data_IF_465746625262
#
_entry.id   IF_465746625262
#
_cell.length_a   1.000
_cell.length_b   1.000
_cell.length_c   1.000
_cell.angle_alpha   90.00
_cell.angle_beta   90.00
_cell.angle_gamma   90.00
#
_symmetry.space_group_name_H-M   'P 1'
#
loop_
_entity.id
_entity.type
_entity.pdbx_description
1 polymer ?
#
# COMPACT_ATOMS: atom_id res chain seq x y z
N UNK A 1 -50.02 -4.38 10.27
CA UNK A 1 -48.76 -4.05 10.61
C UNK A 1 -47.52 -4.15 9.87
N UNK A 2 -47.25 -5.77 9.47
CA UNK A 2 -46.26 -6.22 9.26
C UNK A 2 -45.79 -5.80 7.84
N UNK A 3 -47.10 -5.87 7.36
CA UNK A 3 -46.55 -5.73 5.59
C UNK A 3 -46.54 -4.39 5.15
N UNK A 4 -46.85 -2.97 6.25
CA UNK A 4 -46.52 -1.74 5.81
C UNK A 4 -45.10 -1.51 6.25
N UNK A 5 -44.25 -2.05 7.14
CA UNK A 5 -42.71 -2.69 7.46
C UNK A 5 -41.90 -3.20 6.45
N UNK A 6 -42.62 -3.88 5.66
CA UNK A 6 -41.94 -4.83 4.28
C UNK A 6 -42.32 -3.81 3.12
N UNK A 7 -42.64 -2.99 3.08
CA UNK A 7 -43.03 -1.86 1.62
C UNK A 7 -42.04 -0.88 2.17
N UNK A 8 -41.91 -0.38 2.97
CA UNK A 8 -41.08 0.45 3.26
C UNK A 8 -39.65 -0.04 3.47
N UNK A 9 -39.63 -1.38 3.81
CA UNK A 9 -37.98 -1.91 3.35
C UNK A 9 -37.75 -2.17 2.20
N UNK A 10 -38.52 -2.15 1.53
CA UNK A 10 -38.55 -2.78 -0.42
C UNK A 10 -38.58 -1.38 -1.01
N UNK A 11 -39.05 -0.34 -0.48
CA UNK A 11 -38.72 0.82 -1.39
C UNK A 11 -37.19 1.41 -1.21
N UNK A 12 -36.67 1.32 0.50
CA UNK A 12 -35.50 1.72 1.12
C UNK A 12 -34.33 1.08 0.11
N UNK A 13 -34.92 -0.13 0.39
CA UNK A 13 -33.75 -0.76 -0.90
C UNK A 13 -33.42 -0.61 -2.35
N UNK A 14 -34.86 -0.09 -2.77
CA UNK A 14 -34.82 0.39 -4.27
C UNK A 14 -34.01 1.36 -4.39
N UNK A 15 -34.04 2.22 -3.64
CA UNK A 15 -33.70 3.47 -3.77
C UNK A 15 -32.38 3.74 -3.42
N UNK A 16 -31.76 2.50 -2.20
CA UNK A 16 -30.28 2.94 -1.93
C UNK A 16 -29.37 1.67 -3.45
N UNK A 17 -30.20 0.99 -4.18
CA UNK A 17 -29.45 0.16 -5.07
C UNK A 17 -29.48 1.41 -6.16
N UNK A 18 -30.83 2.34 -6.47
CA UNK A 18 -30.45 3.44 -7.58
C UNK A 18 -29.44 4.50 -7.36
N UNK A 19 -29.40 4.83 -5.92
CA UNK A 19 -27.76 5.15 -5.58
C UNK A 19 -26.57 5.04 -5.86
N UNK A 20 -26.59 3.94 -5.34
CA UNK A 20 -25.58 2.73 -5.81
C UNK A 20 -25.21 2.69 -7.33
N UNK A 21 -26.00 2.98 -8.13
CA UNK A 21 -25.77 2.19 -9.46
C UNK A 21 -25.52 3.94 -9.80
N UNK A 22 -26.17 4.79 -9.63
CA UNK A 22 -25.16 6.29 -9.76
C UNK A 22 -24.40 6.90 -9.52
N UNK A 23 -23.53 6.23 -8.06
CA UNK A 23 -22.82 6.02 -7.91
C UNK A 23 -21.29 5.33 -8.85
N UNK A 24 -21.75 4.24 -8.72
CA UNK A 24 -21.03 3.65 -9.81
C UNK A 24 -20.67 4.09 -11.10
N UNK A 25 -21.99 4.41 -11.97
CA UNK A 25 -21.71 5.47 -13.44
C UNK A 25 -20.76 6.83 -12.95
N UNK A 26 -20.94 7.32 -12.07
CA UNK A 26 -20.01 8.47 -12.22
C UNK A 26 -18.69 7.83 -11.48
N UNK A 27 -18.46 7.08 -10.61
CA UNK A 27 -17.02 6.60 -10.47
C UNK A 27 -16.30 6.02 -11.80
N UNK A 28 -17.20 5.24 -12.95
CA UNK A 28 -16.83 5.15 -14.14
C UNK A 28 -16.70 6.21 -15.43
N UNK A 29 -17.10 7.16 -15.09
CA UNK A 29 -16.76 8.88 -15.81
C UNK A 29 -15.63 9.35 -15.13
N UNK A 30 -15.31 9.44 -14.10
CA UNK A 30 -14.11 9.92 -13.61
C UNK A 30 -12.89 9.01 -13.92
N UNK A 31 -13.16 7.69 -13.97
CA UNK A 31 -11.81 6.99 -14.48
C UNK A 31 -11.68 7.33 -16.03
N UNK A 32 -13.03 6.70 -16.71
CA UNK A 32 -12.32 7.23 -18.13
C UNK A 32 -11.92 8.80 -18.06
N UNK A 33 -12.03 9.69 -17.81
CA UNK A 33 -11.67 11.10 -17.74
C UNK A 33 -10.22 11.13 -16.90
N UNK A 34 -10.02 10.21 -16.39
CA UNK A 34 -8.46 10.46 -15.49
C UNK A 34 -7.65 9.82 -16.62
N UNK A 35 -8.29 8.72 -17.30
CA UNK A 35 -7.25 8.06 -18.34
C UNK A 35 -6.86 8.81 -19.35
N UNK A 36 -7.85 9.48 -20.06
CA UNK A 36 -7.46 10.49 -20.46
C UNK A 36 -6.40 11.66 -20.32
N UNK A 37 -6.58 12.11 -18.83
CA UNK A 37 -5.46 13.03 -18.37
C UNK A 37 -4.44 12.16 -18.38
N UNK A 38 -4.06 10.79 -18.05
CA UNK A 38 -2.97 9.70 -17.81
C UNK A 38 -1.98 9.78 -19.42
N UNK A 39 -3.24 9.96 -19.89
CA UNK A 39 -2.12 9.38 -22.17
C UNK A 39 -1.78 11.37 -22.28
N UNK A 40 -2.23 12.30 -21.93
CA UNK A 40 -1.74 13.38 -22.56
C UNK A 40 -0.53 14.04 -21.86
N UNK A 41 -0.29 13.62 -20.66
CA UNK A 41 0.71 13.71 -19.44
C UNK A 41 2.52 13.55 -19.96
N UNK A 42 1.97 12.77 -20.86
CA UNK A 42 3.58 12.19 -21.33
C UNK A 42 4.43 13.10 -22.49
N UNK A 43 3.56 14.08 -22.45
CA UNK A 43 4.91 15.42 -23.13
C UNK A 43 5.04 16.44 -22.40
N UNK A 44 4.70 16.71 -20.73
CA UNK A 44 5.23 17.40 -19.98
C UNK A 44 5.56 16.63 -18.53
N UNK A 45 6.61 16.72 -18.25
CA UNK A 45 7.30 16.28 -17.29
C UNK A 45 7.99 17.98 -16.51
N UNK A 46 7.56 18.03 -15.47
CA UNK A 46 7.92 18.93 -14.48
C UNK A 46 8.88 18.23 -13.71
N UNK A 47 10.47 18.49 -13.95
CA UNK A 47 11.17 17.81 -13.04
C UNK A 47 11.62 17.95 -11.96
N UNK A 48 11.27 18.67 -10.94
CA UNK A 48 11.33 18.53 -10.04
C UNK A 48 10.97 17.52 -8.80
N UNK A 49 10.09 17.24 -9.07
CA UNK A 49 9.01 16.22 -8.28
C UNK A 49 9.27 14.79 -8.43
N UNK A 50 10.32 14.33 -9.16
CA UNK A 50 10.52 12.86 -9.53
C UNK A 50 11.96 12.63 -8.95
N UNK A 51 12.76 13.74 -8.40
CA UNK A 51 14.06 13.49 -7.60
C UNK A 51 13.76 13.33 -6.17
N UNK A 52 12.76 13.76 -5.56
CA UNK A 52 12.90 13.73 -3.86
C UNK A 52 12.32 11.90 -3.66
N UNK A 53 11.25 11.55 -4.58
CA UNK A 53 10.85 10.46 -4.51
C UNK A 53 12.01 8.83 -5.17
N UNK A 54 12.45 9.21 -5.90
CA UNK A 54 13.79 8.64 -5.94
C UNK A 54 14.70 8.13 -5.23
N UNK A 55 15.04 9.77 -4.87
CA UNK A 55 16.38 9.21 -3.47
C UNK A 55 15.55 9.02 -2.09
N UNK A 56 14.60 8.80 -1.62
CA UNK A 56 13.83 8.61 -0.70
C UNK A 56 13.82 7.09 -0.90
N UNK A 57 13.50 6.20 -2.07
CA UNK A 57 13.53 4.80 -2.61
C UNK A 57 15.02 4.15 -2.72
N UNK A 58 15.82 5.26 -3.18
CA UNK A 58 17.55 4.80 -2.97
C UNK A 58 18.00 4.31 -1.31
N UNK A 59 17.30 5.24 -0.31
CA UNK A 59 17.53 5.29 0.86
C UNK A 59 16.79 4.11 1.61
N UNK A 60 15.96 3.84 1.19
CA UNK A 60 14.97 2.23 1.46
C UNK A 60 16.13 1.08 1.10
N UNK A 61 16.37 1.08 -0.37
CA UNK A 61 16.96 0.07 -0.87
C UNK A 61 18.14 0.19 -0.35
N UNK A 62 19.50 0.73 0.39
CA UNK A 62 20.40 0.67 1.46
C UNK A 62 20.19 -0.39 2.75
N UNK A 63 18.90 -0.36 2.79
CA UNK A 63 18.31 -1.21 4.39
C UNK A 63 18.01 -2.47 3.33
N UNK A 64 19.22 -3.40 2.92
CA UNK A 64 18.72 -4.25 1.83
C UNK A 64 18.68 -6.07 2.70
N UNK A 65 18.87 -6.00 3.58
CA UNK A 65 18.41 -6.84 4.56
C UNK A 65 16.57 -6.61 5.38
N UNK A 66 15.99 -5.48 5.54
CA UNK A 66 15.04 -5.43 5.85
C UNK A 66 14.16 -5.59 5.32
N UNK A 67 12.88 -5.52 5.63
CA UNK A 67 11.86 -5.95 5.09
C UNK A 67 10.62 -4.70 3.95
N UNK A 68 11.32 -3.83 4.33
CA UNK A 68 11.19 -2.37 3.71
C UNK A 68 12.07 -2.20 2.45
N UNK A 69 12.92 -2.22 2.50
CA UNK A 69 13.84 -2.84 1.23
C UNK A 69 14.23 -4.02 0.13
N UNK A 70 13.30 -5.59 1.20
CA UNK A 70 12.65 -6.17 -0.07
C UNK A 70 11.52 -5.87 -0.66
N UNK A 71 10.44 -5.17 0.23
CA UNK A 71 9.47 -4.96 -0.95
C UNK A 71 9.71 -3.86 -1.85
N UNK A 72 10.25 -2.74 -1.70
CA UNK A 72 10.85 -1.46 -2.58
C UNK A 72 11.49 -2.30 -3.68
N UNK A 73 12.18 -3.54 -3.42
CA UNK A 73 13.06 -3.64 -4.53
C UNK A 73 11.89 -4.70 -5.17
N UNK A 74 10.80 -5.37 -4.46
CA UNK A 74 10.10 -6.18 -5.50
C UNK A 74 9.38 -4.83 -6.36
N UNK A 75 8.98 -3.81 -5.80
CA UNK A 75 7.92 -3.12 -6.48
C UNK A 75 8.81 -2.36 -7.95
N UNK A 76 9.94 -1.64 -7.71
CA UNK A 76 10.62 -1.48 -8.41
C UNK A 76 11.01 -2.31 -9.72
N UNK A 77 11.70 -3.75 -9.35
CA UNK A 77 11.51 -5.05 -9.83
C UNK A 77 10.28 -5.53 -10.72
N UNK A 78 8.90 -5.59 -10.07
CA UNK A 78 7.81 -6.16 -10.70
C UNK A 78 7.17 -5.26 -11.27
N UNK A 79 7.12 -3.66 -11.58
CA UNK A 79 6.11 -2.91 -11.83
C UNK A 79 5.36 -3.47 -13.37
N UNK A 80 5.52 -4.03 -13.89
CA UNK A 80 4.83 -4.94 -15.17
C UNK A 80 4.27 -6.26 -14.47
N UNK A 81 4.18 -6.71 -13.75
CA UNK A 81 3.56 -8.09 -13.03
C UNK A 81 2.96 -7.73 -11.55
N UNK A 82 2.86 -6.56 -11.00
CA UNK A 82 2.34 -6.95 -9.36
C UNK A 82 1.10 -7.45 -9.57
N UNK A 83 0.38 -8.42 -10.43
CA UNK A 83 -0.78 -9.20 -10.13
C UNK A 83 -0.59 -10.22 -9.47
N UNK A 84 0.60 -10.77 -9.31
CA UNK A 84 0.93 -12.10 -8.92
C UNK A 84 0.88 -12.05 -6.95
N UNK A 85 1.29 -11.07 -6.46
CA UNK A 85 1.13 -10.90 -5.13
C UNK A 85 -0.25 -10.34 -4.36
N UNK A 86 -1.09 -11.02 -4.24
CA UNK A 86 -2.30 -10.94 -3.58
C UNK A 86 -2.26 -9.79 -1.99
N UNK A 87 -1.52 -9.90 -1.33
CA UNK A 87 -1.24 -9.57 -0.52
C UNK A 87 -0.69 -7.71 -0.86
N UNK A 88 0.04 -7.29 -1.67
CA UNK A 88 0.47 -5.81 -2.18
C UNK A 88 -1.22 -5.31 -2.41
N UNK A 89 -2.51 -5.62 -2.74
CA UNK A 89 -3.41 -5.17 -2.79
C UNK A 89 -3.95 -4.31 -1.46
N UNK A 90 -3.12 -4.13 -0.23
CA UNK A 90 -3.93 -4.35 1.02
C UNK A 90 -2.52 -2.97 1.58
N UNK A 91 -1.57 -3.23 1.00
CA UNK A 91 -0.05 -2.66 1.50
C UNK A 91 0.01 -1.28 0.83
N UNK A 92 -0.19 -0.32 2.02
CA UNK A 92 -0.70 0.87 1.43
C UNK A 92 0.77 1.96 0.63
N UNK A 93 2.05 1.10 1.87
CA UNK A 93 3.30 1.44 1.23
C UNK A 93 4.62 1.50 2.89
N UNK A 94 5.73 1.88 2.73
CA UNK A 94 6.71 2.59 4.01
C UNK A 94 6.38 3.93 4.37
N UNK A 95 6.29 3.85 5.44
CA UNK A 95 6.00 4.83 5.95
C UNK A 95 6.77 6.01 5.68
N UNK A 96 8.17 5.91 4.91
CA UNK A 96 8.83 7.01 4.68
C UNK A 96 9.04 7.06 3.09
N UNK A 97 8.05 6.55 2.82
CA UNK A 97 7.48 6.66 1.26
C UNK A 97 5.82 7.30 1.20
N UNK A 98 5.55 7.01 2.48
CA UNK A 98 4.00 8.01 2.58
C UNK A 98 3.85 9.09 2.64
N UNK A 99 4.91 10.15 3.25
CA UNK A 99 4.64 11.77 3.66
C UNK A 99 6.20 12.32 2.73
N UNK A 100 5.78 13.32 2.07
CA UNK A 100 6.60 14.04 1.80
C UNK A 100 6.63 15.56 2.38
N UNK A 101 7.72 16.06 2.69
CA UNK A 101 8.11 17.37 3.32
C UNK A 101 9.26 18.14 2.54
N UNK A 102 8.70 19.66 2.60
CA UNK A 102 9.24 20.06 2.03
C UNK A 102 11.23 20.78 2.31
N UNK A 103 10.89 21.28 3.38
CA UNK A 103 12.28 21.27 4.62
C UNK A 103 11.96 20.42 4.74
N UNK A 104 13.96 20.61 4.37
CA UNK A 104 14.82 18.95 4.46
C UNK A 104 15.04 19.07 6.10
N UNK A 105 15.52 20.29 6.89
CA UNK A 105 15.84 20.26 8.16
C UNK A 105 14.90 19.71 9.14
N UNK A 106 13.45 20.01 9.04
CA UNK A 106 12.06 19.21 9.15
C UNK A 106 11.76 17.63 9.38
N UNK A 107 12.13 17.35 8.11
CA UNK A 107 12.22 15.91 7.18
C UNK A 107 13.42 15.20 7.99
N UNK A 108 14.16 15.54 8.33
CA UNK A 108 15.57 15.29 8.99
C UNK A 108 15.16 15.02 10.46
N UNK A 109 14.86 16.01 11.48
CA UNK A 109 14.42 16.34 12.62
C UNK A 109 13.18 15.00 12.75
N UNK A 110 12.37 14.90 11.90
CA UNK A 110 11.05 14.20 12.43
C UNK A 110 11.25 12.76 11.79
N UNK A 111 12.28 12.63 10.75
CA UNK A 111 12.97 10.97 10.77
C UNK A 111 13.35 10.77 11.53
N UNK A 112 14.15 11.37 12.29
CA UNK A 112 15.49 11.08 13.40
C UNK A 112 14.02 11.03 14.86
N UNK A 113 13.59 11.67 14.91
CA UNK A 113 12.18 11.29 15.94
C UNK A 113 11.88 10.48 16.04
N UNK A 114 11.10 9.59 14.57
CA UNK A 114 10.33 8.30 14.66
C UNK A 114 11.45 7.51 14.81
N UNK A 115 12.58 7.91 14.67
CA UNK A 115 13.63 6.20 13.94
C UNK A 115 13.64 5.32 12.75
N UNK A 116 14.37 4.76 12.82
CA UNK A 116 15.04 4.17 11.33
C UNK A 116 13.50 2.56 11.36
N UNK A 117 13.69 2.20 12.50
CA UNK A 117 12.70 1.27 12.11
C UNK A 117 10.98 1.51 12.38
N UNK A 118 10.83 2.73 12.57
CA UNK A 118 9.26 2.95 12.21
C UNK A 118 10.01 3.81 10.63
N UNK A 119 10.54 4.57 10.60
CA UNK A 119 10.67 4.99 8.49
C UNK A 119 10.76 3.67 8.22
N UNK A 120 11.15 2.61 8.29
CA UNK A 120 10.85 1.79 7.50
C UNK A 120 10.03 0.46 7.95
N UNK A 121 9.14 0.36 8.56
CA UNK A 121 7.66 0.05 8.91
C UNK A 121 7.04 -0.26 7.78
N UNK A 122 6.10 -1.27 7.69
CA UNK A 122 4.91 -1.21 6.21
C UNK A 122 4.12 -0.95 6.49
N UNK A 123 3.13 -0.32 6.36
CA UNK A 123 1.78 0.04 6.24
C UNK A 123 0.58 -0.85 5.78
N UNK A 124 -0.26 -1.36 6.29
CA UNK A 124 -1.24 -2.33 5.64
C UNK A 124 -2.16 -1.63 6.07
N UNK A 125 -3.52 -2.09 5.16
CA UNK A 125 -4.60 -1.55 5.56
C UNK A 125 -5.37 -2.12 6.06
N UNK A 126 -5.35 -4.08 6.01
CA UNK A 126 -6.51 -5.28 6.26
C UNK A 126 -5.28 -5.87 7.03
N UNK A 127 -5.88 -6.54 8.27
CA UNK A 127 -5.08 -7.47 9.11
C UNK A 127 -4.64 -8.78 8.49
N UNK A 128 -5.29 -9.27 6.95
CA UNK A 128 -4.87 -10.44 6.58
C UNK A 128 -3.88 -10.06 5.31
N UNK A 129 -3.84 -8.67 5.26
CA UNK A 129 -2.57 -8.22 4.50
C UNK A 129 -1.11 -8.58 5.73
N UNK A 130 -1.23 -7.84 7.32
CA UNK A 130 -0.01 -8.51 8.24
C UNK A 130 0.16 -10.56 8.37
N UNK A 131 -1.19 -10.75 8.06
CA UNK A 131 -1.14 -12.37 8.12
C UNK A 131 -0.03 -12.61 7.00
N UNK A 132 -0.78 -12.02 5.34
CA UNK A 132 -0.04 -12.57 4.15
C UNK A 132 1.61 -12.47 4.41
N UNK A 133 2.28 -11.32 4.79
CA UNK A 133 3.76 -11.42 4.97
C UNK A 133 4.08 -11.73 5.69
N UNK A 134 3.66 -12.34 7.12
CA UNK A 134 4.30 -12.38 8.12
C UNK A 134 3.50 -14.31 8.63
N UNK A 135 4.04 -15.07 8.32
CA UNK A 135 3.43 -16.34 8.65
C UNK A 135 4.33 -17.37 9.50
N UNK A 136 3.24 -18.22 10.63
CA UNK A 136 4.26 -18.91 11.52
C UNK A 136 3.63 -20.45 11.74
N UNK A 137 4.58 -21.33 12.20
CA UNK A 137 4.20 -22.94 12.20
C UNK A 137 3.61 -22.92 13.54
N UNK A 138 3.19 -24.49 13.63
CA UNK A 138 2.12 -24.77 14.71
C UNK A 138 3.38 -24.19 16.02
N UNK A 139 4.30 -24.67 16.15
CA UNK A 139 5.19 -24.20 16.98
C UNK A 139 5.69 -22.69 17.51
N UNK A 140 5.05 -21.33 16.35
CA UNK A 140 5.17 -20.46 16.74
C UNK A 140 6.56 -19.77 15.76
N UNK A 141 7.35 -20.61 15.23
CA UNK A 141 8.64 -20.16 14.47
C UNK A 141 7.99 -19.56 13.18
N UNK A 142 8.79 -18.49 12.79
CA UNK A 142 8.90 -17.81 11.34
C UNK A 142 8.80 -18.60 9.99
N UNK A 143 8.33 -19.06 8.87
CA UNK A 143 8.44 -19.74 7.82
C UNK A 143 8.92 -19.07 7.07
N UNK A 144 10.11 -19.00 7.05
CA UNK A 144 10.95 -18.08 5.92
C UNK A 144 10.94 -18.48 4.65
N UNK A 145 9.96 -19.22 4.32
CA UNK A 145 9.73 -19.75 3.10
C UNK A 145 8.56 -19.31 2.36
N UNK A 146 7.79 -18.76 3.31
CA UNK A 146 6.21 -17.88 2.98
C UNK A 146 6.29 -16.21 2.68
N UNK A 147 5.08 -15.84 2.57
CA UNK A 147 4.98 -14.10 2.84
C UNK A 147 6.20 -13.41 2.21
N UNK A 148 6.53 -12.35 2.79
CA UNK A 148 7.40 -11.64 2.32
C UNK A 148 8.80 -11.88 2.69
N UNK A 149 8.83 -12.82 3.19
CA UNK A 149 10.34 -13.83 3.61
C UNK A 149 10.65 -14.62 2.27
N UNK A 150 10.01 -15.14 1.94
CA UNK A 150 9.82 -16.47 0.52
C UNK A 150 10.33 -15.78 -0.45
N UNK A 151 9.16 -14.60 -0.35
CA UNK A 151 9.70 -13.55 -1.65
C UNK A 151 11.21 -12.68 -1.78
N UNK A 152 11.65 -12.41 -0.83
CA UNK A 152 13.08 -12.02 -0.69
C UNK A 152 13.91 -12.81 -0.91
N UNK A 153 13.50 -14.18 -0.23
CA UNK A 153 14.61 -15.80 -0.83
C UNK A 153 14.45 -15.77 -2.61
N UNK A 154 13.36 -15.94 -3.01
CA UNK A 154 13.30 -15.72 -4.86
C UNK A 154 13.87 -14.65 -5.54
N UNK A 155 14.28 -13.48 -4.92
CA UNK A 155 14.51 -12.20 -5.33
C UNK A 155 16.16 -12.13 -5.00
N UNK A 156 16.85 -13.03 -4.09
CA UNK A 156 18.11 -13.48 -3.32
C UNK A 156 18.37 -12.12 -2.40
N UNK A 157 17.77 -11.96 -1.58
CA UNK A 157 17.76 -10.91 -0.51
C UNK A 157 16.59 -11.37 0.98
N UNK A 158 18.01 -11.75 1.35
CA UNK A 158 16.85 -12.78 2.72
C UNK A 158 16.74 -11.38 3.69
N UNK A 159 15.38 -11.36 4.34
CA UNK A 159 15.04 -10.85 5.37
C UNK A 159 15.78 -11.11 6.73
N UNK A 160 16.23 -9.99 7.33
CA UNK A 160 17.13 -10.16 8.77
C UNK A 160 16.52 -9.64 9.79
N UNK A 161 16.07 -9.92 10.89
CA UNK A 161 15.78 -9.64 11.89
C UNK A 161 14.02 -9.07 11.87
N UNK A 162 13.28 -8.77 12.80
CA UNK A 162 12.04 -8.41 13.12
C UNK A 162 11.90 -6.91 12.38
N UNK A 163 10.47 -6.75 11.70
CA UNK A 163 10.13 -5.40 11.00
C UNK A 163 8.51 -4.91 11.68
N UNK A 164 8.25 -3.89 11.89
CA UNK A 164 7.43 -3.23 12.46
C UNK A 164 6.08 -3.43 11.20
N UNK A 165 4.82 -3.68 11.64
CA UNK A 165 3.48 -3.55 10.91
C UNK A 165 2.89 -1.97 11.70
N UNK A 166 2.52 -1.53 10.74
CA UNK A 166 1.64 -0.33 10.80
C UNK A 166 0.05 -0.44 9.98
N UNK A 167 -1.17 -0.96 11.30
CA UNK A 167 -2.35 -0.89 10.33
C UNK A 167 -2.95 0.31 10.44
N UNK A 168 -4.00 1.00 9.41
CA UNK A 168 -4.51 1.84 9.56
C UNK A 168 -5.87 1.23 10.17
N UNK A 169 -6.28 2.16 11.28
CA UNK A 169 -7.68 2.20 11.41
C UNK A 169 -8.44 2.55 10.77
N UNK A 170 -9.72 2.03 10.34
CA UNK A 170 -10.72 2.63 9.88
C UNK A 170 -11.70 3.33 10.83
N UNK A 171 -11.36 4.58 10.80
CA UNK A 171 -12.04 4.77 11.84
C UNK A 171 -13.50 5.37 11.24
#
# INVERSE_FOLDING_TARGET
>A
MIGLKIKQHEDHIKLLKSQSLKLGDSILDLQVNLGKYHSAKVDNEDHSNHQNEEETTGQILQHEKSAAGVLCQLKTRHCTQASHLTFTKDVLGIVASLGQLEDENLSSLLSEYLGVDTMLAIVCKTFECVKALETYDKEGHIIKSSGLHGLGASIGRAIDGRFLFLRTFNV
#
